data_IF_450732908892
#
_entry.id   IF_450732908892
#
_cell.length_a   1.000
_cell.length_b   1.000
_cell.length_c   1.000
_cell.angle_alpha   90.00
_cell.angle_beta   90.00
_cell.angle_gamma   90.00
#
_symmetry.space_group_name_H-M   'P 1'
#
loop_
_entity.id
_entity.type
_entity.pdbx_description
1 polymer ?
#
# COMPACT_ATOMS: atom_id res chain seq x y z
N UNK A 1 -12.77 6.76 -10.26
CA UNK A 1 -13.54 5.70 -11.55
C UNK A 1 -14.12 6.94 -12.29
N UNK A 2 -14.62 8.36 -11.49
CA UNK A 2 -15.58 9.29 -12.74
C UNK A 2 -14.06 9.61 -14.06
N UNK A 3 -13.26 9.91 -13.62
CA UNK A 3 -11.72 10.24 -14.54
C UNK A 3 -12.10 9.14 -15.82
N UNK A 4 -11.19 8.04 -14.85
CA UNK A 4 -11.14 6.91 -16.16
C UNK A 4 -12.48 6.52 -16.77
N UNK A 5 -13.60 6.67 -15.89
CA UNK A 5 -14.84 6.63 -17.32
C UNK A 5 -14.90 7.38 -18.61
N UNK A 6 -14.59 8.84 -17.92
CA UNK A 6 -14.90 9.83 -19.13
C UNK A 6 -12.99 9.65 -19.88
N UNK A 7 -11.94 9.28 -19.49
CA UNK A 7 -10.94 9.15 -20.66
C UNK A 7 -11.59 7.46 -21.50
N UNK A 8 -12.02 6.48 -20.92
CA UNK A 8 -12.59 5.26 -21.81
C UNK A 8 -13.61 5.97 -22.47
N UNK A 9 -14.71 6.96 -22.50
CA UNK A 9 -15.34 7.05 -23.77
C UNK A 9 -14.89 7.90 -24.48
N UNK A 10 -13.92 8.56 -24.23
CA UNK A 10 -13.00 9.13 -25.69
C UNK A 10 -12.22 8.57 -26.20
N UNK A 11 -11.01 7.88 -24.96
CA UNK A 11 -10.63 6.55 -26.23
C UNK A 11 -11.29 5.62 -26.94
N UNK A 12 -12.29 5.22 -26.38
CA UNK A 12 -13.19 4.33 -27.09
C UNK A 12 -13.92 5.01 -28.18
N UNK A 13 -14.53 6.00 -28.05
CA UNK A 13 -15.34 6.46 -29.19
C UNK A 13 -14.64 6.91 -30.23
N UNK A 14 -13.67 7.67 -30.05
CA UNK A 14 -12.45 7.79 -31.43
C UNK A 14 -11.58 6.69 -32.09
N UNK A 15 -12.24 5.44 -31.38
CA UNK A 15 -11.81 4.07 -31.95
C UNK A 15 -10.16 3.70 -32.35
N UNK A 16 -9.84 4.64 -30.63
CA UNK A 16 -8.39 3.90 -30.54
C UNK A 16 -8.20 2.35 -30.32
N UNK A 17 -7.23 1.97 -31.22
CA UNK A 17 -7.12 0.63 -31.18
C UNK A 17 -5.30 0.26 -30.67
N UNK A 18 -5.46 -0.48 -29.93
CA UNK A 18 -4.28 -1.05 -29.60
C UNK A 18 -3.82 -2.29 -30.31
N UNK A 19 -2.82 -2.40 -30.79
CA UNK A 19 -2.06 -3.36 -31.06
C UNK A 19 -1.70 -4.57 -30.13
N UNK A 20 -2.63 -5.84 -30.49
CA UNK A 20 -3.42 -6.75 -29.70
C UNK A 20 -1.57 -7.63 -28.97
N UNK A 21 -1.02 -6.91 -28.53
CA UNK A 21 0.45 -7.33 -27.88
C UNK A 21 0.05 -7.08 -26.59
N UNK A 22 0.20 -8.20 -25.83
CA UNK A 22 -0.42 -8.09 -24.37
C UNK A 22 0.89 -7.40 -23.57
N UNK A 23 1.36 -6.35 -23.50
CA UNK A 23 2.81 -5.27 -22.82
C UNK A 23 2.06 -5.43 -21.20
N UNK A 24 2.67 -6.42 -20.55
CA UNK A 24 2.18 -6.10 -19.01
C UNK A 24 3.61 -5.39 -18.85
N UNK A 25 3.51 -3.80 -18.18
CA UNK A 25 4.58 -3.22 -17.62
C UNK A 25 4.98 -2.21 -18.63
N UNK A 26 5.16 -2.07 -19.72
CA UNK A 26 5.29 -1.40 -20.62
C UNK A 26 4.69 -0.21 -20.56
N UNK A 27 4.69 1.17 -20.82
CA UNK A 27 3.68 2.51 -20.86
C UNK A 27 3.01 1.97 -22.29
N UNK A 28 1.73 1.87 -22.08
CA UNK A 28 0.56 1.50 -22.98
C UNK A 28 0.55 2.30 -24.47
N UNK A 29 1.28 3.38 -24.43
CA UNK A 29 1.40 4.24 -25.67
C UNK A 29 2.27 3.38 -26.72
N UNK A 30 2.80 2.78 -26.40
CA UNK A 30 3.83 1.36 -27.44
C UNK A 30 3.01 0.63 -28.20
N UNK A 31 1.92 0.11 -27.18
CA UNK A 31 0.78 -0.94 -27.55
C UNK A 31 -0.15 -0.33 -28.35
N UNK A 32 0.22 1.03 -29.27
CA UNK A 32 -1.32 1.87 -29.75
C UNK A 32 -0.77 2.20 -30.94
N UNK A 33 -1.65 2.09 -31.77
CA UNK A 33 -1.00 2.57 -33.21
C UNK A 33 -0.55 4.11 -33.04
N UNK A 34 0.54 4.43 -33.66
CA UNK A 34 0.90 5.75 -34.01
C UNK A 34 0.23 7.01 -34.21
N UNK A 35 -0.89 6.55 -34.94
CA UNK A 35 -2.05 7.64 -35.58
C UNK A 35 -3.01 8.27 -34.25
N UNK A 36 -2.86 7.19 -33.38
CA UNK A 36 -3.99 7.43 -32.36
C UNK A 36 -3.09 8.14 -30.74
N UNK A 37 -2.01 8.37 -30.87
CA UNK A 37 -1.15 8.91 -29.74
C UNK A 37 -1.69 10.15 -29.35
N UNK A 38 -1.55 10.93 -30.33
CA UNK A 38 -2.58 12.44 -29.92
C UNK A 38 -3.49 12.18 -29.23
N UNK A 39 -4.85 11.55 -29.07
CA UNK A 39 -5.76 11.32 -28.68
C UNK A 39 -5.91 10.59 -27.58
N UNK A 40 -5.00 9.38 -27.80
CA UNK A 40 -4.37 9.21 -26.72
C UNK A 40 -3.79 9.43 -24.72
N UNK A 41 -3.02 10.19 -25.30
CA UNK A 41 -2.08 11.00 -24.44
C UNK A 41 -3.67 12.08 -23.94
N UNK A 42 -4.22 13.16 -24.53
CA UNK A 42 -5.60 13.44 -24.43
C UNK A 42 -5.95 12.81 -23.06
N UNK A 43 -6.59 11.65 -23.58
CA UNK A 43 -7.46 10.47 -22.42
C UNK A 43 -6.47 10.40 -21.43
N UNK A 44 -5.53 10.34 -21.41
CA UNK A 44 -4.44 10.06 -20.05
C UNK A 44 -4.17 11.71 -19.41
N UNK A 45 -3.83 12.37 -20.14
CA UNK A 45 -4.62 13.86 -19.27
C UNK A 45 -5.75 14.11 -18.64
N UNK A 46 -6.60 13.41 -19.31
CA UNK A 46 -8.21 14.11 -18.94
C UNK A 46 -8.52 12.86 -17.57
N UNK A 47 -7.70 11.42 -17.66
CA UNK A 47 -7.25 10.54 -16.61
C UNK A 47 -6.46 11.23 -15.33
N UNK A 48 -5.91 11.72 -15.24
CA UNK A 48 -5.21 12.24 -14.14
C UNK A 48 -5.78 13.81 -14.20
N UNK A 49 -6.34 14.48 -14.65
CA UNK A 49 -6.74 15.97 -14.25
C UNK A 49 -8.09 16.08 -13.47
N UNK A 50 -8.79 15.05 -14.04
CA UNK A 50 -10.52 14.59 -13.59
C UNK A 50 -10.44 14.04 -12.21
N UNK A 51 -9.66 13.49 -12.03
CA UNK A 51 -9.42 12.66 -10.28
C UNK A 51 -8.97 13.43 -9.32
N UNK A 52 -8.02 14.08 -9.49
CA UNK A 52 -7.48 15.63 -8.83
C UNK A 52 -8.35 16.91 -8.59
N UNK A 53 -9.67 17.12 -9.62
CA UNK A 53 -10.11 18.19 -9.48
C UNK A 53 -10.96 17.56 -8.37
N UNK A 54 -12.07 16.83 -8.93
CA UNK A 54 -12.75 16.01 -8.23
C UNK A 54 -12.61 15.64 -6.79
N UNK A 55 -11.27 15.09 -6.61
CA UNK A 55 -10.52 14.74 -5.26
C UNK A 55 -10.81 16.25 -4.56
N UNK A 56 -9.77 17.29 -5.06
CA UNK A 56 -10.09 18.62 -4.36
C UNK A 56 -11.54 18.84 -4.33
N UNK A 57 -12.10 19.09 -4.98
CA UNK A 57 -13.70 19.68 -4.89
C UNK A 57 -14.21 18.74 -3.63
N UNK A 58 -14.00 17.68 -3.66
CA UNK A 58 -14.72 16.52 -2.35
C UNK A 58 -14.21 16.74 -1.26
N UNK A 59 -12.54 16.95 -0.97
CA UNK A 59 -12.08 17.43 0.30
C UNK A 59 -12.62 19.01 0.98
N UNK A 60 -12.49 19.95 -0.27
CA UNK A 60 -13.20 21.29 0.00
C UNK A 60 -14.62 21.38 1.33
N UNK A 61 -15.21 20.24 -0.39
CA UNK A 61 -16.67 20.12 0.66
C UNK A 61 -16.71 18.95 1.95
N UNK A 62 -16.36 18.56 2.27
CA UNK A 62 -16.02 17.33 3.34
C UNK A 62 -15.21 17.40 4.50
N UNK A 63 -13.58 18.52 4.14
CA UNK A 63 -12.94 18.39 5.18
C UNK A 63 -13.51 20.09 5.98
N UNK A 64 -14.22 20.91 5.50
CA UNK A 64 -15.06 21.72 6.17
C UNK A 64 -15.97 21.31 7.35
N UNK A 65 -16.36 20.06 7.04
CA UNK A 65 -17.24 19.40 7.97
C UNK A 65 -16.31 18.66 8.95
N UNK A 66 -15.03 17.83 8.58
CA UNK A 66 -14.25 17.71 9.91
C UNK A 66 -13.60 18.81 10.89
N UNK A 67 -13.51 19.71 10.07
CA UNK A 67 -12.66 20.72 10.94
C UNK A 67 -13.25 21.59 12.23
N UNK A 68 -14.57 20.89 12.49
CA UNK A 68 -15.40 21.27 13.73
C UNK A 68 -14.72 20.04 15.13
N UNK A 69 -14.41 18.81 14.62
CA UNK A 69 -13.75 17.89 15.90
C UNK A 69 -12.60 17.40 15.21
N UNK A 70 -11.21 17.43 15.38
CA UNK A 70 -10.32 17.44 15.43
C UNK A 70 -8.50 17.98 15.52
N UNK A 71 -8.81 18.78 16.50
CA UNK A 71 -7.66 19.38 16.59
C UNK A 71 -6.98 19.02 18.16
N UNK A 72 -6.15 17.87 18.11
CA UNK A 72 -5.08 17.57 19.09
C UNK A 72 -4.16 16.65 18.45
N UNK A 73 -3.01 17.33 18.06
CA UNK A 73 -1.59 17.43 18.34
C UNK A 73 -1.61 15.37 17.75
N UNK A 74 -0.60 15.55 16.63
CA UNK A 74 -0.08 14.64 15.96
C UNK A 74 0.55 14.09 16.95
N UNK A 75 0.88 12.77 17.64
CA UNK A 75 1.51 11.72 18.17
C UNK A 75 1.84 10.41 17.52
N UNK A 76 2.90 9.75 16.78
CA UNK A 76 2.83 8.64 16.25
C UNK A 76 1.58 7.28 16.84
N UNK A 77 0.61 7.40 16.05
CA UNK A 77 -0.49 6.49 16.28
C UNK A 77 -0.31 5.28 15.06
N UNK A 78 0.40 4.18 15.10
CA UNK A 78 -0.03 3.59 14.17
C UNK A 78 -0.95 2.75 13.80
N UNK A 79 -1.44 3.14 12.68
CA UNK A 79 -2.81 2.60 12.41
C UNK A 79 -3.29 1.37 12.69
N UNK A 80 -4.27 0.94 13.68
CA UNK A 80 -4.53 -0.39 13.90
C UNK A 80 -6.09 -0.26 13.29
N UNK A 81 -5.46 -1.00 12.13
CA UNK A 81 -7.16 -1.11 11.25
C UNK A 81 -8.12 -1.90 12.03
N UNK A 82 -9.40 -1.84 12.83
CA UNK A 82 -10.39 -2.40 13.07
C UNK A 82 -10.89 -3.63 13.08
N UNK A 83 -10.11 -4.23 12.00
CA UNK A 83 -10.04 -5.75 11.43
C UNK A 83 -8.83 -6.73 11.60
N UNK A 84 -7.84 -6.00 12.45
CA UNK A 84 -6.80 -6.82 12.55
C UNK A 84 -6.89 -7.34 13.78
N UNK A 85 -7.31 -8.71 14.47
CA UNK A 85 -7.75 -9.64 15.63
C UNK A 85 -5.90 -9.38 16.42
N UNK A 86 -5.88 -8.81 17.07
CA UNK A 86 -4.48 -8.67 18.04
C UNK A 86 -4.15 -10.12 18.94
N UNK A 87 -3.28 -10.38 17.97
CA UNK A 87 -2.65 -11.06 17.97
C UNK A 87 -1.51 -11.28 19.27
N UNK A 88 -1.69 -11.36 20.65
CA UNK A 88 -1.05 -11.54 21.29
C UNK A 88 -0.34 -12.61 21.82
N UNK A 89 0.88 -12.50 21.40
CA UNK A 89 2.13 -13.58 21.54
C UNK A 89 2.67 -13.59 23.15
N UNK A 90 2.46 -14.87 23.83
CA UNK A 90 2.93 -15.13 24.96
C UNK A 90 4.73 -15.08 25.00
N UNK A 91 5.66 -14.70 25.29
CA UNK A 91 7.40 -15.00 25.90
C UNK A 91 7.32 -16.45 26.02
N UNK A 92 7.95 -17.07 24.78
CA UNK A 92 8.36 -18.67 25.13
C UNK A 92 9.49 -19.20 26.34
N UNK A 93 10.11 -18.05 26.85
CA UNK A 93 10.85 -18.35 27.47
C UNK A 93 11.77 -16.92 28.77
N UNK A 94 11.32 -17.05 29.65
CA UNK A 94 12.45 -16.06 30.39
C UNK A 94 13.62 -15.73 29.94
N UNK A 95 13.90 -14.35 29.80
CA UNK A 95 15.75 -13.99 29.54
C UNK A 95 15.23 -12.56 28.84
N UNK A 96 16.09 -11.97 28.58
CA UNK A 96 16.77 -10.68 27.94
C UNK A 96 16.36 -10.41 26.39
N UNK A 97 15.51 -9.76 25.90
CA UNK A 97 15.25 -9.32 24.15
C UNK A 97 16.45 -8.32 24.32
N UNK A 98 17.10 -8.88 22.73
CA UNK A 98 17.40 -8.27 22.05
C UNK A 98 16.91 -8.52 20.59
N UNK A 99 16.99 -6.80 19.52
CA UNK A 99 16.88 -6.88 18.30
C UNK A 99 17.69 -7.77 17.44
N UNK A 100 17.01 -8.03 16.12
CA UNK A 100 17.36 -8.89 15.56
C UNK A 100 18.52 -8.83 15.00
N UNK A 101 18.86 -7.49 14.68
CA UNK A 101 20.02 -7.20 13.69
C UNK A 101 21.17 -7.31 14.92
N UNK A 102 21.31 -7.19 16.01
CA UNK A 102 22.32 -7.38 16.56
C UNK A 102 22.67 -8.70 17.47
N UNK A 103 22.27 -9.83 16.40
CA UNK A 103 22.21 -11.03 16.54
C UNK A 103 24.07 -11.35 15.70
N UNK A 104 24.82 -12.21 15.65
CA UNK A 104 25.79 -12.35 15.57
C UNK A 104 25.46 -13.54 14.16
N UNK A 105 24.77 -13.86 13.80
CA UNK A 105 23.85 -14.56 12.69
C UNK A 105 23.35 -14.23 11.44
N UNK A 106 23.92 -13.88 10.34
CA UNK A 106 23.54 -13.21 9.65
C UNK A 106 22.44 -13.53 8.82
N UNK A 107 21.96 -14.91 9.09
CA UNK A 107 20.28 -15.32 8.33
C UNK A 107 18.91 -15.01 9.28
N UNK A 108 19.66 -14.69 10.38
CA UNK A 108 18.28 -14.29 11.48
C UNK A 108 18.59 -12.53 11.38
N UNK A 109 19.92 -12.15 11.14
CA UNK A 109 20.16 -10.35 11.08
C UNK A 109 19.80 -9.77 10.35
N UNK A 110 19.67 -10.22 9.06
CA UNK A 110 19.44 -10.00 8.03
C UNK A 110 17.82 -9.80 7.73
N UNK A 111 17.01 -10.69 8.49
CA UNK A 111 15.18 -10.95 8.48
C UNK A 111 15.22 -11.76 7.13
N UNK A 112 16.06 -12.30 6.59
CA UNK A 112 15.78 -13.19 5.67
C UNK A 112 14.66 -14.64 5.98
N UNK A 113 14.85 -15.04 7.13
CA UNK A 113 14.33 -15.54 7.98
C UNK A 113 13.17 -15.25 8.46
N UNK A 114 12.05 -14.16 8.22
CA UNK A 114 11.14 -13.36 9.40
C UNK A 114 11.44 -12.10 10.17
N UNK A 115 10.55 -11.23 10.11
CA UNK A 115 10.76 -10.56 11.43
C UNK A 115 10.68 -10.91 12.35
N UNK A 116 11.12 -10.11 13.47
CA UNK A 116 10.87 -10.54 15.03
C UNK A 116 12.17 -10.38 15.91
N UNK A 117 12.18 -10.97 16.95
CA UNK A 117 13.28 -10.71 18.20
C UNK A 117 14.25 -11.44 19.02
N UNK A 118 15.18 -11.79 19.15
CA UNK A 118 15.81 -12.75 19.82
C UNK A 118 15.22 -12.30 21.26
N UNK A 119 15.44 -13.72 22.01
CA UNK A 119 15.77 -13.56 23.39
C UNK A 119 16.80 -14.38 24.07
N UNK A 120 17.60 -13.91 24.68
CA UNK A 120 18.85 -14.65 25.63
C UNK A 120 18.05 -15.63 26.85
N UNK A 121 18.45 -16.90 26.82
CA UNK A 121 17.57 -17.40 27.48
C UNK A 121 18.31 -17.19 29.13
N UNK A 122 17.60 -16.93 30.22
CA UNK A 122 18.09 -17.10 31.66
C UNK A 122 17.60 -18.87 32.35
N UNK A 123 16.87 -19.14 31.87
CA UNK A 123 16.13 -20.69 32.18
C UNK A 123 16.14 -21.51 30.62
N UNK A 124 16.28 -23.04 31.29
CA UNK A 124 16.49 -23.81 30.01
C UNK A 124 15.22 -23.98 29.45
N UNK A 125 13.89 -23.80 30.23
CA UNK A 125 12.83 -23.95 29.56
C UNK A 125 12.09 -23.16 28.71
N UNK A 126 11.98 -23.90 27.87
CA UNK A 126 11.11 -23.19 26.43
C UNK A 126 9.25 -23.48 26.39
N UNK A 127 8.37 -22.87 26.33
CA UNK A 127 7.17 -22.95 26.16
C UNK A 127 6.87 -22.01 24.63
N UNK A 128 5.27 -22.34 24.22
CA UNK A 128 4.33 -22.11 23.23
C UNK A 128 4.45 -21.00 23.60
N UNK A 129 4.39 -19.99 22.22
CA UNK A 129 3.82 -18.68 22.33
C UNK A 129 2.63 -18.69 22.29
N UNK A 130 2.25 -19.61 21.31
CA UNK A 130 0.31 -19.38 21.02
C UNK A 130 -0.31 -20.10 20.88
N UNK A 131 -1.31 -20.60 20.84
CA UNK A 131 -2.33 -21.60 20.77
C UNK A 131 -1.74 -21.96 19.34
N UNK A 132 -1.45 -23.11 18.76
CA UNK A 132 -0.96 -24.06 17.11
C UNK A 132 -1.45 -25.46 16.93
N UNK A 133 -1.62 -25.38 15.58
CA UNK A 133 -1.93 -27.26 15.37
C UNK A 133 -0.43 -27.82 14.27
#
# INVERSE_FOLDING_TARGET
MIGSAIAAMISVGFGVQAISIGVGGLPGILSIFPKFWGIFLLAMAVAIIVPIVTCYGWAKTHLDEETKTGKTKQDLVLETNPDEKEIVLNAPMDGTVYPLNEIDDQAFASGAMGQGFAVDMTNGLVHAPCDGQ
#
